data_IF_323005578499
#
_entry.id   IF_323005578499
#
_cell.length_a   1.000
_cell.length_b   1.000
_cell.length_c   1.000
_cell.angle_alpha   90.00
_cell.angle_beta   90.00
_cell.angle_gamma   90.00
#
_symmetry.space_group_name_H-M   'P 1'
#
loop_
_entity.id
_entity.type
_entity.pdbx_description
1 polymer ?
#
# COMPACT_ATOMS: atom_id res chain seq x y z
N UNK A 1 1.13 -31.88 8.05
CA UNK A 1 0.59 -30.90 7.03
C UNK A 1 -0.61 -30.54 8.35
N UNK A 2 0.13 -29.46 9.30
CA UNK A 2 -0.59 -29.08 10.36
C UNK A 2 -1.74 -28.45 9.78
N UNK A 3 -2.78 -28.82 10.51
CA UNK A 3 -4.28 -28.44 10.01
C UNK A 3 -4.08 -26.81 11.06
N UNK A 4 -3.91 -25.95 9.81
CA UNK A 4 -4.73 -24.78 10.65
C UNK A 4 -6.14 -24.07 10.89
N UNK A 5 -6.33 -23.70 12.23
CA UNK A 5 -7.41 -23.38 12.90
C UNK A 5 -7.69 -22.68 12.86
N UNK A 6 -9.05 -22.01 12.27
CA UNK A 6 -9.80 -21.08 12.26
C UNK A 6 -9.45 -20.12 13.90
N UNK A 7 -9.20 -19.09 13.85
CA UNK A 7 -9.62 -17.88 15.04
C UNK A 7 -10.65 -16.84 14.97
N UNK A 8 -11.07 -16.49 15.78
CA UNK A 8 -11.76 -15.75 16.33
C UNK A 8 -11.00 -14.21 16.34
N UNK A 9 -11.06 -13.86 14.77
CA UNK A 9 -11.10 -12.01 14.75
C UNK A 9 -11.46 -11.25 16.34
N UNK A 10 -12.80 -11.38 16.87
CA UNK A 10 -12.84 -10.67 18.13
C UNK A 10 -12.42 -10.82 19.05
N UNK A 11 -11.08 -11.14 19.12
CA UNK A 11 -10.29 -11.28 19.90
C UNK A 11 -9.41 -10.40 19.38
N UNK A 12 -8.97 -9.67 18.32
CA UNK A 12 -8.01 -8.90 17.53
C UNK A 12 -8.78 -7.52 17.06
N UNK A 13 -10.20 -7.70 16.82
CA UNK A 13 -10.64 -6.27 15.87
C UNK A 13 -11.63 -5.61 17.35
N UNK A 14 -11.95 -4.22 17.43
CA UNK A 14 -12.81 -4.05 17.76
C UNK A 14 -14.49 -4.24 17.73
N UNK A 15 -14.90 -4.14 19.07
CA UNK A 15 -17.11 -4.55 18.10
C UNK A 15 -17.25 -4.24 16.63
N UNK A 16 -16.74 -2.89 16.87
CA UNK A 16 -17.56 -1.68 15.74
C UNK A 16 -16.83 -2.14 14.31
N UNK A 17 -15.62 -2.77 14.41
CA UNK A 17 -14.97 -3.00 13.10
C UNK A 17 -15.54 -4.41 12.68
N UNK A 18 -15.87 -4.88 13.01
CA UNK A 18 -15.97 -6.59 12.71
C UNK A 18 -17.91 -6.16 12.46
N UNK A 19 -18.53 -5.09 13.50
CA UNK A 19 -20.10 -5.25 12.66
C UNK A 19 -19.95 -4.43 11.01
N UNK A 20 -19.25 -3.48 10.78
CA UNK A 20 -18.98 -2.89 10.16
C UNK A 20 -18.38 -3.92 8.57
N UNK A 21 -17.75 -4.89 9.16
CA UNK A 21 -17.22 -6.20 7.86
C UNK A 21 -18.23 -7.04 7.80
N UNK A 22 -19.00 -7.46 8.85
CA UNK A 22 -20.38 -8.02 8.57
C UNK A 22 -21.30 -7.21 7.51
N UNK A 23 -21.84 -6.21 7.75
CA UNK A 23 -22.78 -4.96 6.88
C UNK A 23 -21.90 -5.27 5.66
N UNK A 24 -20.51 -4.99 5.26
CA UNK A 24 -20.26 -4.68 4.00
C UNK A 24 -20.56 -5.93 3.22
N UNK A 25 -20.26 -7.35 3.91
CA UNK A 25 -20.24 -8.50 3.15
C UNK A 25 -21.85 -8.73 3.02
N UNK A 26 -22.58 -8.41 3.49
CA UNK A 26 -23.80 -8.58 3.19
C UNK A 26 -24.10 -7.48 2.28
N UNK A 27 -24.05 -6.45 2.12
CA UNK A 27 -23.92 -5.70 0.87
C UNK A 27 -23.27 -5.80 -0.55
N UNK A 28 -22.04 -6.30 -0.05
CA UNK A 28 -21.23 -6.80 -1.06
C UNK A 28 -21.95 -8.26 -2.14
N UNK A 29 -22.30 -8.97 -1.17
CA UNK A 29 -22.93 -10.38 -2.05
C UNK A 29 -24.20 -9.70 -2.55
N UNK A 30 -25.08 -8.86 -2.54
CA UNK A 30 -25.87 -7.76 -3.41
C UNK A 30 -25.58 -7.95 -4.60
N UNK A 31 -24.17 -7.47 -4.93
CA UNK A 31 -23.09 -6.74 -6.49
C UNK A 31 -22.69 -7.90 -6.39
N UNK A 32 -22.10 -8.88 -5.70
CA UNK A 32 -21.46 -10.10 -6.14
C UNK A 32 -22.06 -11.45 -5.05
N UNK A 33 -22.40 -12.09 -5.84
CA UNK A 33 -23.49 -13.07 -5.51
C UNK A 33 -22.14 -14.83 -4.79
N UNK A 34 -22.28 -14.47 -3.87
CA UNK A 34 -21.45 -15.87 -3.39
C UNK A 34 -20.08 -15.18 -2.41
N UNK A 35 -19.95 -14.23 -1.91
CA UNK A 35 -19.22 -13.05 -1.62
C UNK A 35 -18.81 -13.14 0.38
N UNK A 36 -20.65 -13.45 0.68
CA UNK A 36 -21.05 -13.92 2.09
C UNK A 36 -21.42 -15.41 2.13
N UNK A 37 -20.30 -16.19 1.42
CA UNK A 37 -20.47 -17.60 1.56
C UNK A 37 -20.32 -17.90 3.12
N UNK A 38 -20.55 -19.02 3.43
CA UNK A 38 -19.94 -19.99 4.42
C UNK A 38 -18.70 -20.39 4.38
N UNK A 39 -18.44 -20.80 3.43
CA UNK A 39 -16.96 -21.13 2.51
C UNK A 39 -15.79 -19.96 2.56
N UNK A 40 -16.25 -18.55 2.51
CA UNK A 40 -15.36 -17.49 2.37
C UNK A 40 -14.42 -17.66 3.54
N UNK A 41 -12.78 -17.07 3.21
CA UNK A 41 -12.28 -17.32 4.25
C UNK A 41 -11.67 -15.91 4.41
N UNK A 42 -11.87 -15.39 5.47
CA UNK A 42 -11.64 -14.04 5.84
C UNK A 42 -10.24 -14.02 6.61
N UNK A 43 -9.22 -13.27 6.03
CA UNK A 43 -7.73 -13.44 6.95
C UNK A 43 -7.70 -11.71 7.35
N UNK A 44 -7.90 -11.69 8.83
CA UNK A 44 -8.13 -10.65 9.85
C UNK A 44 -7.76 -9.39 9.57
N UNK A 45 -6.74 -9.39 10.61
CA UNK A 45 -5.94 -8.51 10.58
C UNK A 45 -4.58 -8.16 9.02
N UNK A 46 -5.22 -6.90 8.37
CA UNK A 46 -3.66 -6.34 7.41
C UNK A 46 -3.14 -5.11 8.18
N UNK A 47 -2.21 -4.98 8.22
CA UNK A 47 -1.39 -3.75 8.33
C UNK A 47 -0.52 -3.62 7.67
N UNK A 48 -0.66 -2.15 7.01
CA UNK A 48 0.49 -1.42 6.33
C UNK A 48 1.04 0.00 6.57
N UNK A 49 1.85 -0.09 7.29
CA UNK A 49 2.51 0.59 7.76
C UNK A 49 2.69 1.49 6.66
N UNK A 50 2.11 3.30 6.85
CA UNK A 50 2.74 4.42 6.18
C UNK A 50 3.71 5.07 6.48
N UNK A 51 4.42 4.49 5.22
CA UNK A 51 6.02 5.49 4.97
C UNK A 51 5.84 7.15 5.58
N UNK A 52 6.64 7.41 6.26
CA UNK A 52 6.95 8.93 6.27
C UNK A 52 7.06 9.35 5.03
N UNK A 53 6.23 10.57 4.66
CA UNK A 53 6.49 11.44 3.85
C UNK A 53 7.42 12.41 3.99
N UNK A 54 8.44 11.80 3.37
CA UNK A 54 9.91 12.60 3.16
C UNK A 54 9.72 13.70 2.28
N UNK A 55 10.26 14.95 2.92
CA UNK A 55 10.57 16.25 1.59
C UNK A 55 11.60 15.68 1.11
N UNK A 56 10.19 16.50 -0.31
CA UNK A 56 11.53 16.68 -1.35
C UNK A 56 11.04 17.70 -2.21
N UNK A 57 12.09 17.92 -3.34
CA UNK A 57 12.16 18.98 -4.17
C UNK A 57 11.56 18.24 -5.76
N UNK A 58 11.34 19.29 -6.29
CA UNK A 58 10.01 18.98 -7.23
C UNK A 58 10.64 17.92 -8.41
N UNK A 59 11.98 17.89 -8.20
CA UNK A 59 12.60 16.61 -9.24
C UNK A 59 13.48 15.06 -7.95
N UNK A 60 12.38 15.27 -6.97
CA UNK A 60 12.33 13.97 -6.15
C UNK A 60 13.70 13.78 -5.07
N UNK A 61 14.03 14.77 -5.42
CA UNK A 61 15.92 14.72 -4.71
C UNK A 61 15.41 15.13 -2.84
N UNK A 62 16.46 14.74 -1.97
CA UNK A 62 16.15 14.84 -0.59
C UNK A 62 17.32 15.65 -0.55
N UNK A 63 16.91 16.52 0.74
CA UNK A 63 17.63 17.63 1.46
C UNK A 63 19.23 17.08 1.11
N UNK A 64 19.32 16.31 1.14
CA UNK A 64 20.79 15.52 0.39
C UNK A 64 21.25 15.80 -1.03
N UNK A 65 22.05 16.38 -1.21
CA UNK A 65 22.94 16.19 -2.79
C UNK A 65 22.80 15.07 -3.42
N UNK A 66 21.96 15.48 -4.86
CA UNK A 66 22.07 13.84 -5.06
C UNK A 66 22.17 12.70 -4.95
N UNK A 67 20.91 13.12 -3.62
CA UNK A 67 20.53 11.75 -2.96
C UNK A 67 18.66 11.92 -3.32
N UNK A 68 17.99 11.14 -4.01
CA UNK A 68 16.87 10.65 -4.46
C UNK A 68 15.88 9.71 -3.88
N UNK A 69 14.97 10.01 -3.42
CA UNK A 69 13.77 8.80 -2.85
C UNK A 69 12.43 8.83 -3.33
N UNK A 70 12.34 7.69 -3.84
CA UNK A 70 11.02 7.23 -4.84
C UNK A 70 10.41 6.39 -4.39
N UNK A 71 9.16 6.19 -4.80
CA UNK A 71 8.21 5.21 -4.64
C UNK A 71 7.57 5.40 -3.44
N UNK A 72 6.86 3.56 -2.70
CA UNK A 72 6.06 3.64 -1.84
C UNK A 72 6.83 4.30 -0.63
N UNK A 73 8.09 3.62 -0.23
CA UNK A 73 9.15 4.08 0.74
C UNK A 73 9.41 5.54 1.35
N UNK A 74 9.12 6.35 -0.11
CA UNK A 74 9.41 7.87 -0.09
C UNK A 74 8.27 8.34 0.50
N UNK A 75 6.88 7.63 0.31
CA UNK A 75 5.44 8.29 0.83
C UNK A 75 5.03 9.09 -0.04
N UNK A 76 5.55 8.99 -1.20
CA UNK A 76 5.06 9.71 -2.23
C UNK A 76 4.37 9.17 -3.40
N UNK A 77 3.82 7.70 -3.30
CA UNK A 77 2.87 6.69 -4.24
C UNK A 77 2.33 5.81 -3.60
N UNK A 78 0.99 5.39 -4.36
CA UNK A 78 0.69 4.29 -3.71
C UNK A 78 0.32 3.59 -4.57
N UNK A 79 1.30 3.08 -5.44
CA UNK A 79 0.91 1.66 -6.09
C UNK A 79 1.77 1.68 -7.12
N UNK A 80 2.34 0.38 -8.29
CA UNK A 80 3.33 0.36 -9.39
C UNK A 80 3.54 1.25 -10.46
N UNK A 81 2.76 1.68 -10.82
CA UNK A 81 2.23 2.60 -11.71
C UNK A 81 3.06 3.96 -11.48
N UNK A 82 2.63 4.83 -10.33
CA UNK A 82 3.22 6.15 -9.59
C UNK A 82 5.02 5.65 -9.48
N UNK A 83 4.92 4.71 -8.85
CA UNK A 83 6.52 4.19 -8.32
C UNK A 83 7.42 4.29 -9.55
N UNK A 84 6.73 3.62 -10.32
CA UNK A 84 7.58 3.54 -12.09
C UNK A 84 7.76 4.55 -12.63
N UNK A 85 6.61 5.22 -12.64
CA UNK A 85 6.44 6.77 -13.21
C UNK A 85 7.98 7.67 -12.39
N UNK A 86 7.65 7.62 -11.21
CA UNK A 86 8.54 8.29 -10.36
C UNK A 86 10.26 8.04 -10.30
N UNK A 87 10.22 6.85 -10.74
CA UNK A 87 11.65 6.32 -11.04
C UNK A 87 12.01 6.43 -12.26
N UNK A 88 11.28 6.71 -13.53
CA UNK A 88 11.79 7.48 -15.24
C UNK A 88 11.47 8.67 -14.85
N UNK A 89 11.08 9.47 -13.72
CA UNK A 89 11.58 11.11 -13.99
C UNK A 89 12.72 11.17 -13.02
N UNK A 90 13.06 10.61 -12.09
CA UNK A 90 14.44 10.38 -11.17
C UNK A 90 15.92 10.12 -12.21
N UNK A 91 15.44 8.96 -12.89
CA UNK A 91 16.42 8.50 -14.10
C UNK A 91 16.84 9.61 -14.89
N UNK A 92 15.76 10.11 -15.59
CA UNK A 92 15.91 11.14 -16.40
C UNK A 92 16.63 12.48 -15.86
N UNK A 93 16.69 12.83 -14.94
CA UNK A 93 17.09 13.52 -13.87
C UNK A 93 18.69 13.85 -13.81
N UNK A 94 18.79 12.21 -12.87
CA UNK A 94 20.43 11.86 -13.12
C UNK A 94 20.96 11.57 -14.55
N UNK A 95 20.44 11.32 -15.92
CA UNK A 95 20.74 11.44 -16.93
C UNK A 95 21.37 12.93 -17.04
N UNK A 96 20.64 13.80 -17.29
CA UNK A 96 20.94 15.28 -17.31
C UNK A 96 22.54 15.85 -16.80
N UNK A 97 22.17 15.66 -15.38
CA UNK A 97 23.32 16.21 -14.45
C UNK A 97 24.64 15.16 -15.13
N UNK A 98 24.43 14.02 -15.34
CA UNK A 98 25.82 13.40 -15.45
C UNK A 98 26.27 13.48 -16.78
N UNK A 99 25.01 14.54 -17.23
CA UNK A 99 25.38 14.68 -19.33
C UNK A 99 26.13 16.46 -19.20
N UNK A 100 26.14 17.04 -18.24
CA UNK A 100 26.64 18.24 -17.78
C UNK A 100 27.66 18.58 -16.50
N UNK A 101 28.33 17.21 -16.19
CA UNK A 101 29.53 17.41 -15.59
C UNK A 101 30.15 16.67 -16.30
N UNK A 102 30.19 16.30 -17.44
CA UNK A 102 31.14 15.93 -18.30
C UNK A 102 31.77 17.50 -19.42
#
# INVERSE_FOLDING_TARGET
MDKATPGDLSLVLPYRHLQDIKEMLEALDKVAPGANSRHTLLYGVEVKFYSNRIELSPNLETKIKNFFAIGDGAGITRGLIQASAAGVTVGREIAVRERERR
#
